data_IF_206478679777
#
_entry.id   IF_206478679777
#
_cell.length_a   1.000
_cell.length_b   1.000
_cell.length_c   1.000
_cell.angle_alpha   90.00
_cell.angle_beta   90.00
_cell.angle_gamma   90.00
#
_symmetry.space_group_name_H-M   'P 1'
#
loop_
_entity.id
_entity.type
_entity.pdbx_description
1 polymer ?
#
# COMPACT_ATOMS: atom_id res chain seq x y z
N UNK A 1 8.04 -6.31 -2.08
CA UNK A 1 6.63 -7.32 -3.14
C UNK A 1 5.72 -7.25 -2.15
N UNK A 2 4.82 -7.17 -2.31
CA UNK A 2 3.63 -7.32 -1.32
C UNK A 2 3.96 -8.83 -1.30
N UNK A 3 3.73 -9.38 -0.03
CA UNK A 3 4.01 -10.76 -0.21
C UNK A 3 2.82 -11.32 0.48
N UNK A 4 1.90 -10.75 1.32
CA UNK A 4 0.31 -11.53 1.66
C UNK A 4 -0.40 -9.63 1.72
N UNK A 5 -1.48 -9.93 1.02
CA UNK A 5 -2.64 -8.94 1.22
C UNK A 5 -3.79 -9.47 2.45
N UNK A 6 -3.48 -9.63 3.69
CA UNK A 6 -4.70 -10.04 4.46
C UNK A 6 -6.21 -9.74 4.20
N UNK A 7 -7.04 -10.53 3.84
CA UNK A 7 -8.23 -10.73 3.77
C UNK A 7 -8.74 -9.58 5.17
N UNK A 8 -9.62 -8.57 4.98
CA UNK A 8 -9.80 -7.71 5.95
C UNK A 8 -8.97 -6.79 5.98
N UNK A 9 -7.77 -6.53 5.34
CA UNK A 9 -6.82 -5.22 5.83
C UNK A 9 -7.36 -4.05 4.86
N UNK A 10 -7.05 -2.75 5.18
CA UNK A 10 -7.34 -1.50 4.07
C UNK A 10 -7.07 -1.79 3.16
N UNK A 11 -5.66 -2.21 2.94
CA UNK A 11 -4.92 -2.97 1.50
C UNK A 11 -6.31 -3.68 0.71
N UNK A 12 -6.57 -4.76 1.42
CA UNK A 12 -7.18 -5.69 0.39
C UNK A 12 -8.74 -4.76 0.09
N UNK A 13 -9.43 -3.95 0.62
CA UNK A 13 -10.50 -3.41 0.47
C UNK A 13 -10.11 -2.18 -1.06
N UNK A 14 -8.56 -2.03 -0.95
CA UNK A 14 -8.25 -0.85 -2.43
C UNK A 14 -8.06 -1.71 -3.36
N UNK A 15 -7.94 -3.26 -3.26
CA UNK A 15 -7.89 -3.99 -4.86
C UNK A 15 -6.19 -4.11 -4.40
N UNK A 16 -5.23 -3.76 -4.07
CA UNK A 16 -3.90 -4.49 -3.85
C UNK A 16 -4.00 -6.03 -3.60
N UNK A 17 -3.02 -6.53 -4.75
CA UNK A 17 -3.33 -8.24 -4.88
C UNK A 17 -2.16 -8.67 -4.59
N UNK A 18 -1.56 -10.32 -3.79
CA UNK A 18 -0.21 -10.56 -3.55
C UNK A 18 0.33 -10.51 -4.60
N UNK A 19 1.48 -10.07 -4.63
CA UNK A 19 2.76 -10.05 -6.21
C UNK A 19 2.52 -8.42 -6.70
N UNK A 20 1.85 -7.60 -6.54
CA UNK A 20 2.25 -6.12 -6.20
C UNK A 20 3.36 -6.11 -5.96
N UNK A 21 3.87 -4.82 -6.68
CA UNK A 21 5.41 -4.31 -6.41
C UNK A 21 5.14 -3.10 -6.04
N UNK A 22 4.63 -2.24 -4.25
CA UNK A 22 5.02 -1.18 -4.56
C UNK A 22 6.37 -0.25 -5.20
N UNK A 23 5.82 0.61 -6.08
CA UNK A 23 7.09 1.70 -6.69
C UNK A 23 6.43 3.10 -5.87
N UNK A 24 5.57 3.52 -5.33
CA UNK A 24 5.25 4.92 -5.26
C UNK A 24 4.19 4.62 -4.13
N UNK A 25 4.37 5.48 -2.81
CA UNK A 25 3.33 5.86 -1.63
C UNK A 25 2.64 7.43 -1.84
N UNK A 26 1.98 7.56 -1.99
CA UNK A 26 1.80 8.82 -1.85
C UNK A 26 2.39 9.71 -2.45
N UNK A 27 2.79 9.73 -3.68
CA UNK A 27 3.96 10.88 -4.38
C UNK A 27 5.15 10.17 -4.19
N UNK A 28 5.70 9.54 -3.14
CA UNK A 28 6.80 9.49 -2.77
C UNK A 28 7.52 8.18 -3.19
N UNK A 29 8.57 8.30 -3.46
CA UNK A 29 9.17 6.76 -4.59
C UNK A 29 9.48 6.09 -2.84
N UNK A 30 9.06 4.76 -3.21
CA UNK A 30 9.53 3.72 -1.80
C UNK A 30 10.98 2.97 -2.55
N UNK A 31 11.83 2.89 -1.86
CA UNK A 31 13.14 2.10 -2.33
C UNK A 31 12.84 1.02 -1.87
N UNK A 32 12.59 0.65 -0.62
CA UNK A 32 12.83 -0.22 0.30
C UNK A 32 11.53 -0.80 1.59
N UNK A 33 11.48 -2.01 1.41
CA UNK A 33 10.28 -2.27 2.56
C UNK A 33 10.01 -1.50 4.11
N UNK A 34 11.90 -1.15 4.70
CA UNK A 34 11.64 -0.29 6.02
C UNK A 34 11.03 1.14 5.42
N UNK A 35 11.37 1.60 4.33
CA UNK A 35 11.03 2.72 3.90
C UNK A 35 9.26 3.11 3.90
N UNK A 36 9.04 1.89 3.11
CA UNK A 36 7.30 1.56 2.74
C UNK A 36 6.56 1.90 4.39
N UNK A 37 7.25 1.37 5.26
CA UNK A 37 6.46 1.26 6.73
C UNK A 37 6.78 2.67 7.32
N UNK A 38 7.96 3.04 6.92
CA UNK A 38 8.27 4.37 7.76
C UNK A 38 7.17 5.24 7.07
N UNK A 39 6.73 5.70 5.88
CA UNK A 39 6.06 6.28 5.23
C UNK A 39 4.71 6.32 5.35
N UNK A 40 4.45 4.92 5.63
CA UNK A 40 2.71 4.67 6.37
C UNK A 40 2.68 4.74 7.97
N UNK A 41 3.48 4.42 8.60
CA UNK A 41 3.65 5.06 9.80
C UNK A 41 3.35 6.59 9.67
N UNK A 42 3.84 7.11 9.31
CA UNK A 42 3.90 8.79 9.72
C UNK A 42 2.25 9.23 8.37
N UNK A 43 1.80 8.57 7.88
CA UNK A 43 0.61 8.96 7.21
C UNK A 43 -0.32 8.23 8.31
N UNK A 44 -1.09 9.46 8.05
CA UNK A 44 -2.25 9.58 8.76
C UNK A 44 -3.47 8.80 8.84
N UNK A 45 -4.10 7.91 9.70
CA UNK A 45 -4.99 6.66 9.55
C UNK A 45 -6.45 7.75 9.55
N UNK A 46 -6.88 6.86 8.40
CA UNK A 46 -8.10 7.79 7.35
C UNK A 46 -7.97 8.44 6.55
N UNK A 47 -6.61 9.01 5.96
CA UNK A 47 -6.35 9.72 5.06
C UNK A 47 -6.15 8.58 3.74
N UNK A 48 -6.57 8.84 2.82
CA UNK A 48 -6.83 8.87 1.25
C UNK A 48 -5.23 8.66 0.45
N UNK A 49 -4.46 7.78 0.68
CA UNK A 49 -3.64 7.81 -0.28
C UNK A 49 -3.46 6.96 -1.77
N UNK A 50 -2.25 7.20 -2.35
CA UNK A 50 -2.44 7.34 -3.59
C UNK A 50 -1.04 5.98 -3.72
N UNK A 51 -1.11 4.56 -4.06
CA UNK A 51 -0.11 3.65 -4.36
C UNK A 51 0.07 4.34 -6.00
N UNK A 52 1.39 3.69 -6.42
CA UNK A 52 1.56 2.98 -7.68
C UNK A 52 2.09 1.72 -7.48
N UNK A 53 1.81 0.57 -8.03
CA UNK A 53 2.13 -0.79 -8.16
C UNK A 53 2.40 -1.26 -9.37
N UNK A 54 3.54 -1.94 -9.55
CA UNK A 54 3.73 -2.89 -10.68
C UNK A 54 3.31 -3.81 -10.40
N UNK A 55 2.17 -4.22 -11.25
CA UNK A 55 1.58 -5.43 -11.65
C UNK A 55 1.62 -6.30 -13.12
N UNK A 56 1.95 -7.25 -13.19
CA UNK A 56 2.02 -7.87 -14.50
C UNK A 56 3.00 -7.39 -15.32
N UNK A 57 4.36 -6.39 -14.80
CA UNK A 57 4.85 -5.66 -15.67
C UNK A 57 4.37 -4.27 -16.12
N UNK A 58 2.76 -3.52 -15.45
CA UNK A 58 2.32 -2.58 -15.71
C UNK A 58 2.06 -1.92 -14.34
N UNK A 59 2.59 -0.31 -14.66
CA UNK A 59 2.31 0.18 -13.18
C UNK A 59 0.77 0.41 -13.39
N UNK A 60 0.07 0.68 -12.47
CA UNK A 60 -0.78 0.62 -12.01
C UNK A 60 -1.15 1.59 -11.20
N UNK A 61 -2.12 2.81 -10.76
CA UNK A 61 -2.53 3.48 -9.67
C UNK A 61 -3.36 3.29 -8.40
N UNK A 62 -3.18 2.63 -7.44
CA UNK A 62 -4.30 2.29 -6.65
C UNK A 62 -4.39 3.28 -5.61
N UNK A 63 -5.50 3.63 -5.34
CA UNK A 63 -6.20 4.34 -4.30
C UNK A 63 -6.84 3.66 -3.44
N UNK A 64 -5.84 4.38 -1.89
CA UNK A 64 -6.75 3.27 -0.68
C UNK A 64 -7.35 4.01 0.55
N UNK A 65 -8.14 3.77 1.21
CA UNK A 65 -8.22 4.60 2.68
C UNK A 65 -6.93 4.09 3.81
N UNK A 66 -6.02 4.67 4.04
CA UNK A 66 -5.51 4.27 5.06
C UNK A 66 -5.93 3.66 6.62
N UNK A 67 -6.92 2.78 6.89
CA UNK A 67 -7.21 2.68 8.09
C UNK A 67 -6.58 2.42 9.15
N UNK A 68 -6.90 2.52 10.59
CA UNK A 68 -6.17 1.61 11.71
C UNK A 68 -6.75 -0.01 11.33
N UNK A 69 -5.25 -0.56 10.97
CA UNK A 69 -5.97 -1.95 11.50
C UNK A 69 -5.59 -2.33 12.62
N UNK A 70 -6.54 -1.81 13.70
CA UNK A 70 -6.38 -2.73 15.00
C UNK A 70 -7.10 -3.85 15.22
N UNK A 71 -5.82 -4.83 14.03
CA UNK A 71 -6.27 -6.30 14.58
C UNK A 71 -6.34 -6.92 15.97
N UNK A 72 -7.51 -7.43 16.57
CA UNK A 72 -7.54 -8.38 18.00
C UNK A 72 -6.79 -10.32 17.08
#
# INVERSE_FOLDING_TARGET
LVMEVRGNSPAASSGLKSGDVILQFNGVTVEDDAHLVNIVKLTEVGSRVSLVVLRDRSPQSVHLHLAEWTGE
#
